data_IF_540378402294
#
_entry.id   IF_540378402294
#
_cell.length_a   1.000
_cell.length_b   1.000
_cell.length_c   1.000
_cell.angle_alpha   90.00
_cell.angle_beta   90.00
_cell.angle_gamma   90.00
#
_symmetry.space_group_name_H-M   'P 1'
#
loop_
_entity.id
_entity.type
_entity.pdbx_description
1 polymer ?
#
# COMPACT_ATOMS: atom_id res chain seq x y z
N UNK A 1 15.00 -3.97 -17.06
CA UNK A 1 13.68 -2.47 -17.37
C UNK A 1 14.65 -2.09 -17.23
N UNK A 2 14.19 -0.40 -18.06
CA UNK A 2 15.19 0.54 -17.34
C UNK A 2 14.67 1.18 -16.40
N UNK A 3 15.37 2.26 -15.96
CA UNK A 3 15.10 2.59 -14.23
C UNK A 3 14.27 3.39 -14.30
N UNK A 4 14.38 4.38 -15.17
CA UNK A 4 13.31 5.01 -15.57
C UNK A 4 11.72 5.64 -15.99
N UNK A 5 11.90 3.77 -17.06
CA UNK A 5 10.79 3.76 -17.21
C UNK A 5 10.27 2.53 -16.05
N UNK A 6 10.99 2.08 -14.89
CA UNK A 6 10.51 1.59 -14.01
C UNK A 6 9.79 2.50 -12.99
N UNK A 7 10.70 3.60 -12.86
CA UNK A 7 10.09 4.72 -11.44
C UNK A 7 8.52 5.61 -12.50
N UNK A 8 8.96 5.49 -13.80
CA UNK A 8 7.80 5.84 -14.26
C UNK A 8 6.13 5.01 -14.08
N UNK A 9 6.54 3.88 -14.25
CA UNK A 9 5.59 2.88 -14.09
C UNK A 9 5.06 2.78 -12.29
N UNK A 10 5.82 2.91 -11.40
CA UNK A 10 5.16 3.39 -10.24
C UNK A 10 4.65 4.51 -10.33
N UNK A 11 5.24 5.52 -10.19
CA UNK A 11 4.54 6.71 -10.91
C UNK A 11 2.63 6.43 -11.27
N UNK A 12 2.78 5.74 -12.25
CA UNK A 12 1.44 5.43 -12.64
C UNK A 12 0.94 4.44 -11.67
N UNK A 13 1.14 3.97 -10.96
CA UNK A 13 0.67 3.01 -10.53
C UNK A 13 0.55 3.68 -9.08
N UNK A 14 0.70 4.54 -8.43
CA UNK A 14 0.09 5.34 -6.76
C UNK A 14 -0.93 6.59 -7.17
N UNK A 15 -0.81 6.80 -8.60
CA UNK A 15 -1.81 7.74 -9.30
C UNK A 15 -2.90 7.08 -9.68
N UNK A 16 -2.99 5.82 -9.82
CA UNK A 16 -4.42 4.96 -10.12
C UNK A 16 -4.85 4.20 -9.14
N UNK A 17 -6.16 4.58 -9.18
CA UNK A 17 -7.24 3.91 -8.28
C UNK A 17 -7.34 2.73 -8.13
N UNK A 18 -7.59 2.16 -9.60
CA UNK A 18 -7.79 0.77 -9.65
C UNK A 18 -6.38 0.30 -10.57
N UNK A 19 -5.47 0.02 -9.87
CA UNK A 19 -3.81 -0.23 -10.93
C UNK A 19 -4.34 -1.82 -11.52
N UNK A 20 -4.33 -2.57 -11.10
CA UNK A 20 -4.77 -3.78 -11.35
C UNK A 20 -5.63 -3.32 -12.91
N UNK A 21 -6.61 -2.82 -13.10
CA UNK A 21 -7.17 -2.18 -14.13
C UNK A 21 -6.14 -2.04 -15.67
N UNK A 22 -5.38 -1.08 -15.55
CA UNK A 22 -4.71 -0.22 -16.08
C UNK A 22 -3.01 -1.53 -16.46
N UNK A 23 -2.83 -2.19 -15.45
CA UNK A 23 -1.40 -2.73 -15.15
C UNK A 23 -1.82 -4.49 -15.74
N UNK A 24 -3.05 -5.02 -15.20
CA UNK A 24 -3.20 -5.88 -15.85
C UNK A 24 -2.89 -7.15 -15.02
N UNK A 25 -1.60 -7.34 -14.24
CA UNK A 25 -1.16 -8.31 -13.14
C UNK A 25 -0.78 -7.66 -12.30
N UNK A 26 -0.01 -8.38 -11.40
CA UNK A 26 1.13 -8.14 -10.38
C UNK A 26 2.07 -8.25 -10.43
N UNK A 27 2.39 -8.95 -11.31
CA UNK A 27 3.58 -9.66 -12.24
C UNK A 27 4.63 -7.90 -12.65
N UNK A 28 3.40 -7.72 -13.20
CA UNK A 28 4.23 -6.38 -14.07
C UNK A 28 3.91 -5.34 -13.16
N UNK A 29 3.62 -4.78 -12.39
CA UNK A 29 3.54 -3.89 -10.91
C UNK A 29 4.93 -4.37 -9.88
N UNK A 30 5.44 -5.44 -9.58
CA UNK A 30 6.23 -6.18 -9.33
C UNK A 30 7.48 -5.41 -10.20
N UNK A 31 7.52 -6.04 -11.04
CA UNK A 31 9.01 -5.58 -12.29
C UNK A 31 9.30 -4.03 -12.17
N UNK A 32 8.27 -3.15 -12.00
CA UNK A 32 8.58 -1.71 -11.65
C UNK A 32 9.37 -1.94 -10.27
N UNK A 33 8.89 -2.28 -9.50
CA UNK A 33 9.40 -2.32 -7.73
C UNK A 33 11.06 -3.10 -7.67
N UNK A 34 11.40 -4.12 -8.31
CA UNK A 34 12.32 -4.42 -8.50
C UNK A 34 13.33 -4.11 -9.55
N UNK A 35 12.96 -3.04 -10.40
CA UNK A 35 14.10 -2.60 -11.18
C UNK A 35 14.41 -1.13 -10.59
N UNK A 36 13.31 -0.30 -10.11
CA UNK A 36 13.65 0.96 -9.36
C UNK A 36 14.81 1.00 -8.48
N UNK A 37 15.05 2.40 -8.44
CA UNK A 37 16.94 2.22 -7.54
C UNK A 37 16.72 2.93 -6.67
N UNK A 38 15.50 3.62 -6.06
CA UNK A 38 14.99 4.44 -4.64
C UNK A 38 13.81 3.32 -4.19
N UNK A 39 13.95 3.39 -2.97
CA UNK A 39 12.21 3.19 -2.39
C UNK A 39 11.82 4.04 -1.64
N UNK A 40 12.33 5.30 -2.28
CA UNK A 40 10.85 6.32 -1.84
C UNK A 40 11.25 7.85 -2.98
N UNK A 41 9.99 8.74 -3.03
CA UNK A 41 10.53 9.91 -3.62
C UNK A 41 11.23 10.86 -2.74
N UNK A 42 11.63 11.64 -3.64
CA UNK A 42 12.40 13.26 -3.04
C UNK A 42 11.63 13.63 -1.95
N UNK A 43 10.61 14.22 -1.78
CA UNK A 43 9.60 14.29 -0.53
C UNK A 43 9.44 13.92 0.37
N UNK A 44 9.51 12.58 -0.07
CA UNK A 44 9.27 11.47 1.03
C UNK A 44 10.40 10.97 1.81
N UNK A 45 11.75 11.33 1.21
CA UNK A 45 12.77 10.60 1.59
C UNK A 45 13.19 11.02 3.46
N UNK A 46 12.43 12.03 3.66
CA UNK A 46 13.02 12.31 5.40
C UNK A 46 12.04 11.78 6.11
N UNK A 47 10.73 11.54 5.72
CA UNK A 47 9.69 10.69 6.50
C UNK A 47 9.89 9.29 6.36
N UNK A 48 10.95 8.99 4.96
CA UNK A 48 11.12 7.59 4.96
C UNK A 48 11.85 6.87 5.96
N UNK A 49 13.30 8.22 5.85
CA UNK A 49 14.58 7.86 7.18
C UNK A 49 14.26 7.82 8.64
N UNK A 50 12.89 8.43 8.39
CA UNK A 50 12.71 7.81 9.96
C UNK A 50 11.68 7.14 10.48
N UNK A 51 11.35 6.11 9.50
CA UNK A 51 10.29 5.01 9.97
C UNK A 51 11.61 3.91 10.82
N UNK A 52 10.94 3.01 11.61
CA UNK A 52 11.70 2.17 12.57
C UNK A 52 12.11 0.82 11.72
N UNK A 53 13.11 0.23 12.30
CA UNK A 53 13.34 -1.35 11.95
C UNK A 53 12.28 -2.19 11.41
N UNK A 54 11.08 -2.09 12.36
CA UNK A 54 9.65 -2.90 12.30
C UNK A 54 8.53 -1.94 12.03
N UNK A 55 7.98 -1.44 10.98
CA UNK A 55 6.99 -0.98 10.54
C UNK A 55 5.43 -1.28 10.67
N UNK A 56 4.83 -0.09 11.66
CA UNK A 56 3.52 -0.71 11.47
C UNK A 56 2.43 -0.22 10.28
N UNK A 57 1.92 -1.47 9.99
CA UNK A 57 0.99 -0.78 8.76
C UNK A 57 -0.55 -1.06 8.42
N UNK A 58 -0.86 0.06 7.91
CA UNK A 58 -2.50 -0.64 8.02
C UNK A 58 -3.00 -0.34 6.65
N UNK A 59 -4.13 -1.03 6.40
CA UNK A 59 -4.82 -0.95 5.15
C UNK A 59 -6.76 -0.97 5.13
N UNK A 60 -7.44 -0.19 4.87
CA UNK A 60 -8.28 0.03 4.80
C UNK A 60 -9.08 -1.01 3.80
N UNK A 61 -10.19 -2.06 4.39
CA UNK A 61 -11.03 -2.72 3.21
C UNK A 61 -12.37 -2.92 3.57
N UNK A 62 -13.35 -3.73 2.59
CA UNK A 62 -14.62 -4.16 2.83
C UNK A 62 -15.05 -5.58 2.72
N UNK A 63 -15.48 -6.01 3.86
CA UNK A 63 -15.63 -7.28 4.12
C UNK A 63 -17.57 -7.30 2.77
N UNK A 64 -17.62 -7.50 2.27
CA UNK A 64 -19.05 -8.19 1.76
C UNK A 64 -19.38 -9.73 1.50
N UNK A 65 -20.07 -10.13 1.97
CA UNK A 65 -20.79 -11.63 1.45
C UNK A 65 -20.27 -12.41 2.75
N UNK A 66 -19.98 -11.79 3.85
CA UNK A 66 -19.09 -12.70 4.72
C UNK A 66 -17.09 -12.54 4.29
N UNK A 67 -17.12 -12.39 3.61
CA UNK A 67 -15.54 -12.49 2.73
C UNK A 67 -15.03 -11.53 2.67
N UNK A 68 -13.87 -11.10 3.53
CA UNK A 68 -13.20 -10.19 3.70
C UNK A 68 -12.51 -9.55 2.29
N UNK A 69 -12.10 -8.28 2.43
CA UNK A 69 -11.41 -7.94 1.21
C UNK A 69 -9.72 -8.14 1.21
N UNK A 70 -9.34 -8.61 -0.21
CA UNK A 70 -8.20 -9.00 -0.38
C UNK A 70 -7.14 -8.51 0.22
N UNK A 71 -5.88 -8.71 0.90
CA UNK A 71 -4.60 -8.29 1.28
C UNK A 71 -4.09 -8.12 0.33
N UNK A 72 -3.42 -6.80 -0.24
CA UNK A 72 -3.37 -6.11 -1.20
C UNK A 72 -1.93 -5.69 -1.04
N UNK A 73 -0.90 -5.02 -2.06
CA UNK A 73 0.04 -4.31 -2.16
C UNK A 73 0.09 -2.83 -1.47
N UNK A 74 -0.85 -2.16 -1.36
CA UNK A 74 -0.98 -0.32 -0.93
C UNK A 74 -1.27 -0.81 1.00
N UNK A 75 -0.84 0.03 1.54
CA UNK A 75 -0.61 0.49 2.63
C UNK A 75 -0.67 1.68 3.11
N UNK A 76 -0.33 2.05 4.68
CA UNK A 76 -0.58 3.03 5.10
C UNK A 76 0.04 3.06 6.88
N UNK A 77 0.93 3.89 6.82
CA UNK A 77 1.84 4.04 8.33
C UNK A 77 0.57 4.67 9.22
N UNK A 78 -0.38 5.21 8.56
CA UNK A 78 -1.22 6.22 9.33
C UNK A 78 -3.03 5.48 9.18
N UNK A 79 -3.60 5.14 10.46
CA UNK A 79 -4.21 4.24 10.69
C UNK A 79 -5.63 5.18 10.26
N UNK A 80 -5.89 6.76 10.44
CA UNK A 80 -7.14 7.42 10.04
C UNK A 80 -6.85 7.42 8.63
N UNK A 81 -5.84 7.25 7.58
CA UNK A 81 -5.98 7.29 6.51
C UNK A 81 -6.83 5.94 5.88
N UNK A 82 -6.22 4.57 6.30
CA UNK A 82 -6.39 3.40 6.40
C UNK A 82 -8.25 3.59 7.07
N UNK A 83 -8.92 3.94 7.75
CA UNK A 83 -10.29 3.93 8.28
C UNK A 83 -11.17 4.88 7.04
N UNK A 84 -10.51 6.05 6.73
CA UNK A 84 -10.97 7.08 5.28
C UNK A 84 -10.95 5.94 4.53
N UNK A 85 -10.12 5.42 3.63
CA UNK A 85 -10.46 4.50 2.60
C UNK A 85 -11.40 3.73 2.96
N UNK A 86 -11.54 3.02 3.95
CA UNK A 86 -12.71 2.16 4.06
C UNK A 86 -13.87 2.66 4.23
N UNK A 87 -14.03 3.73 4.88
CA UNK A 87 -15.54 4.41 4.51
C UNK A 87 -15.75 4.75 3.25
N UNK A 88 -15.02 5.40 2.70
CA UNK A 88 -14.70 5.83 1.55
C UNK A 88 -15.66 4.52 0.11
N UNK A 89 -15.25 3.91 0.45
CA UNK A 89 -15.56 2.42 -0.11
C UNK A 89 -16.92 1.61 0.02
N UNK A 90 -17.11 2.16 1.13
CA UNK A 90 -18.44 2.06 1.53
C UNK A 90 -20.03 1.92 0.61
N UNK A 91 -19.96 3.18 0.65
CA UNK A 91 -21.12 2.82 -0.24
C UNK A 91 -20.70 2.22 -1.77
N UNK A 92 -20.56 1.48 -2.17
CA UNK A 92 -19.99 0.41 -2.92
C UNK A 92 -20.73 -0.92 -2.69
N UNK A 93 -20.95 -1.08 -1.13
CA UNK A 93 -21.90 -2.28 -0.43
C UNK A 93 -20.62 -3.00 0.53
N UNK A 94 -20.85 -3.30 1.36
CA UNK A 94 -20.05 -4.51 2.02
C UNK A 94 -19.95 -3.69 3.87
N UNK A 95 -19.21 -4.50 4.66
CA UNK A 95 -18.95 -3.24 5.90
C UNK A 95 -17.03 -3.05 6.10
N UNK A 96 -17.02 -1.93 6.71
CA UNK A 96 -15.67 -1.71 6.41
C UNK A 96 -14.93 -2.50 7.31
N UNK A 97 -13.40 -2.83 7.26
CA UNK A 97 -12.58 -3.17 7.72
C UNK A 97 -10.99 -2.65 8.19
N UNK A 98 -10.29 -3.46 8.71
CA UNK A 98 -8.68 -2.19 8.99
C UNK A 98 -8.13 -3.82 9.14
N UNK A 99 -7.32 -3.87 8.53
CA UNK A 99 -6.05 -4.91 8.32
C UNK A 99 -4.85 -3.67 9.22
N UNK A 100 -4.40 -4.74 9.90
CA UNK A 100 -2.96 -4.08 11.13
C UNK A 100 -1.99 -5.23 10.95
N UNK A 101 -1.01 -5.18 10.89
CA UNK A 101 0.03 -5.48 10.37
C UNK A 101 1.48 -4.73 10.18
N UNK A 102 2.67 -5.60 10.90
CA UNK A 102 4.19 -5.09 10.96
C UNK A 102 4.71 -5.81 9.46
N UNK A 103 5.94 -5.04 9.15
CA UNK A 103 6.93 -5.44 8.13
C UNK A 103 8.14 -4.60 8.42
N UNK A 104 9.29 -5.30 8.29
CA UNK A 104 10.94 -5.17 8.53
C UNK A 104 10.97 -4.03 7.17
N UNK A 105 11.91 -2.66 7.64
CA UNK A 105 11.48 -1.89 6.83
C UNK A 105 12.60 -1.68 5.36
N UNK A 106 13.40 -3.17 5.54
CA UNK A 106 13.98 -3.47 4.07
C UNK A 106 13.13 -3.84 3.43
N UNK A 107 11.80 -4.71 3.43
CA UNK A 107 10.93 -5.22 2.92
C UNK A 107 10.36 -4.57 2.27
N UNK A 108 9.70 -2.86 2.48
CA UNK A 108 9.32 -2.25 1.87
C UNK A 108 9.47 -2.05 0.25
N UNK A 109 8.76 -1.95 -0.35
CA UNK A 109 8.71 -1.85 -2.22
C UNK A 109 8.68 -0.38 -1.93
N UNK A 110 8.27 0.30 -1.52
CA UNK A 110 8.07 1.74 -1.62
C UNK A 110 7.31 2.23 -1.10
N UNK A 111 7.43 3.74 -0.39
CA UNK A 111 6.85 5.09 0.32
C UNK A 111 6.77 6.03 -0.29
N UNK A 112 5.53 6.73 -0.15
CA UNK A 112 5.50 7.85 -0.88
C UNK A 112 4.49 8.23 0.14
N UNK A 113 4.58 10.10 0.39
CA UNK A 113 3.91 10.73 1.24
C UNK A 113 2.75 11.56 0.20
N UNK A 114 3.72 11.55 -0.97
CA UNK A 114 3.19 12.76 -1.97
C UNK A 114 1.30 13.29 -2.02
N UNK A 115 0.63 12.35 -1.12
CA UNK A 115 -0.45 12.31 -1.28
C UNK A 115 -1.22 12.97 0.06
N UNK A 116 -0.33 13.10 1.23
CA UNK A 116 -0.12 12.86 2.27
C UNK A 116 -1.07 11.41 3.34
N UNK A 117 -0.97 10.51 2.55
CA UNK A 117 -1.68 9.57 2.90
C UNK A 117 -0.34 8.36 3.33
N UNK A 118 0.76 8.35 3.01
CA UNK A 118 1.57 7.96 3.92
C UNK A 118 1.71 6.56 3.30
N UNK A 119 1.72 6.48 2.16
CA UNK A 119 1.46 5.25 1.53
C UNK A 119 2.51 4.78 1.48
N UNK A 120 2.38 3.52 1.85
CA UNK A 120 3.75 2.02 1.97
C UNK A 120 3.02 1.00 1.11
N UNK A 121 4.14 0.16 -0.34
CA UNK A 121 3.91 -0.29 -0.96
C UNK A 121 4.81 -1.97 -0.42
N UNK A 122 4.05 -3.20 -0.23
CA UNK A 122 4.64 -4.20 0.37
C UNK A 122 3.82 -5.37 -0.42
N UNK A 123 5.25 -6.12 -0.69
CA UNK A 123 4.55 -7.71 -0.77
C UNK A 123 3.76 -8.35 0.28
N UNK A 124 2.61 -8.87 0.34
CA UNK A 124 2.18 -9.19 1.36
C UNK A 124 2.61 -10.70 2.27
N UNK A 125 3.12 -11.26 1.29
CA UNK A 125 3.98 -12.40 1.64
C UNK A 125 5.12 -12.02 2.77
N UNK A 126 5.94 -10.71 2.52
CA UNK A 126 6.89 -9.99 3.57
C UNK A 126 5.98 -9.46 5.09
N UNK A 127 4.82 -9.78 5.22
CA UNK A 127 4.48 -9.35 6.31
C UNK A 127 4.73 -10.38 7.21
N UNK A 128 4.71 -9.28 8.68
CA UNK A 128 5.71 -10.31 9.88
C UNK A 128 4.03 -11.17 10.35
N UNK A 129 3.12 -10.26 10.23
CA UNK A 129 1.60 -10.68 11.13
C UNK A 129 0.52 -10.29 10.80
N UNK A 130 -0.60 -10.20 10.14
CA UNK A 130 -1.44 -9.51 9.94
C UNK A 130 -2.83 -9.83 10.76
N UNK A 131 -4.06 -8.62 11.36
CA UNK A 131 -4.57 -8.82 12.02
C UNK A 131 -5.43 -7.89 11.52
N UNK A 132 -6.93 -7.98 11.69
CA UNK A 132 -8.28 -7.68 11.27
C UNK A 132 -9.15 -7.47 11.78
N UNK A 133 -9.38 -6.00 11.70
CA UNK A 133 -10.24 -5.08 12.91
C UNK A 133 -11.58 -4.33 12.32
N UNK A 134 -12.53 -4.70 12.60
CA UNK A 134 -13.95 -3.78 12.36
C UNK A 134 -13.86 -2.30 12.82
N UNK A 135 -14.31 -1.53 11.18
CA UNK A 135 -14.41 0.06 11.63
C UNK A 135 -15.68 0.09 12.74
N UNK A 136 -16.15 1.11 13.19
CA UNK A 136 -17.02 1.43 13.85
C UNK A 136 -16.95 2.92 13.37
#
# INVERSE_FOLDING_TARGET
MDKQIAQEGIDTYINTEFPLTVFKSWDVVMGFFNDVEQKTDEESQEQYDKLPSVVKVYRGVLAKDGLKGSVGVSWTTDRKVAEMFALRLKPTGGEPYIYEGEVDKENILYFTNAREESEVLINPDDMLWIDFEEVE
#
